data_IF_879498106682
#
_entry.id   IF_879498106682
#
_cell.length_a   1.000
_cell.length_b   1.000
_cell.length_c   1.000
_cell.angle_alpha   90.00
_cell.angle_beta   90.00
_cell.angle_gamma   90.00
#
_symmetry.space_group_name_H-M   'P 1'
#
loop_
_entity.id
_entity.type
_entity.pdbx_description
1 polymer ?
#
# COMPACT_ATOMS: atom_id res chain seq x y z
N UNK A 1 21.61 -16.47 -24.24
CA UNK A 1 22.90 -17.02 -23.47
C UNK A 1 23.94 -16.51 -23.31
N UNK A 2 24.91 -16.25 -23.90
CA UNK A 2 25.94 -15.11 -23.89
C UNK A 2 25.69 -14.72 -22.63
N UNK A 3 24.99 -13.46 -22.68
CA UNK A 3 24.97 -12.45 -21.47
C UNK A 3 24.84 -13.19 -20.15
N UNK A 4 24.14 -14.25 -19.83
CA UNK A 4 23.76 -14.96 -19.07
C UNK A 4 25.22 -15.36 -18.11
N UNK A 5 26.26 -15.53 -18.80
CA UNK A 5 27.50 -16.44 -18.42
C UNK A 5 28.73 -15.27 -18.77
N UNK A 6 28.46 -13.68 -19.70
CA UNK A 6 29.38 -13.29 -18.87
C UNK A 6 29.40 -12.61 -18.22
N UNK A 7 27.59 -12.31 -16.96
CA UNK A 7 27.18 -11.68 -15.82
C UNK A 7 27.67 -12.84 -14.43
N UNK A 8 27.65 -13.87 -15.06
CA UNK A 8 28.47 -15.57 -13.79
C UNK A 8 29.76 -15.00 -13.84
N UNK A 9 30.80 -14.63 -14.82
CA UNK A 9 32.10 -14.76 -14.37
C UNK A 9 32.82 -13.54 -14.41
N UNK A 10 32.29 -12.60 -15.30
CA UNK A 10 32.47 -10.95 -14.70
C UNK A 10 32.25 -10.81 -13.23
N UNK A 11 31.53 -11.07 -13.01
CA UNK A 11 30.28 -10.94 -11.23
C UNK A 11 30.48 -11.98 -10.55
N UNK A 12 31.39 -13.17 -10.23
CA UNK A 12 31.77 -13.99 -9.79
C UNK A 12 32.32 -13.82 -8.56
N UNK A 13 33.04 -12.39 -8.19
CA UNK A 13 33.25 -11.29 -7.05
C UNK A 13 32.72 -10.54 -6.42
N UNK A 14 31.39 -10.19 -7.53
CA UNK A 14 31.17 -8.56 -7.21
C UNK A 14 29.50 -8.83 -6.48
N UNK A 15 29.95 -9.36 -5.42
CA UNK A 15 29.32 -9.29 -4.04
C UNK A 15 27.86 -9.54 -3.66
N UNK A 16 27.78 -10.73 -3.24
CA UNK A 16 26.74 -11.32 -2.70
C UNK A 16 25.28 -10.30 -1.79
N UNK A 17 26.37 -9.01 -1.64
CA UNK A 17 25.86 -8.04 -0.74
C UNK A 17 24.79 -7.09 -1.74
N UNK A 18 25.05 -6.75 -3.22
CA UNK A 18 24.86 -6.30 -3.98
C UNK A 18 23.56 -7.25 -4.88
N UNK A 19 23.60 -8.25 -4.61
CA UNK A 19 22.33 -9.61 -5.03
C UNK A 19 21.30 -9.09 -3.68
N UNK A 20 21.20 -8.56 -2.86
CA UNK A 20 20.39 -8.74 -1.08
C UNK A 20 20.03 -6.90 -1.45
N UNK A 21 20.69 -6.38 -1.82
CA UNK A 21 20.59 -4.63 -1.66
C UNK A 21 19.78 -4.96 -3.22
N UNK A 22 19.56 -5.25 -4.37
CA UNK A 22 18.63 -5.20 -5.10
C UNK A 22 17.22 -5.79 -5.10
N UNK A 23 17.63 -6.66 -4.27
CA UNK A 23 16.55 -7.70 -3.52
C UNK A 23 15.26 -6.72 -2.71
N UNK A 24 16.40 -5.94 -1.87
CA UNK A 24 15.54 -4.93 -1.04
C UNK A 24 14.92 -3.94 -1.42
N UNK A 25 15.48 -3.16 -2.82
CA UNK A 25 15.06 -2.34 -3.19
C UNK A 25 14.08 -2.17 -3.95
N UNK A 26 13.88 -3.47 -5.20
CA UNK A 26 12.54 -4.09 -5.97
C UNK A 26 11.46 -4.12 -4.89
N UNK A 27 11.54 -5.14 -3.71
CA UNK A 27 10.60 -4.79 -3.04
C UNK A 27 9.93 -3.69 -1.98
N UNK A 28 10.92 -2.54 -1.75
CA UNK A 28 10.19 -1.27 -1.70
C UNK A 28 9.28 -0.89 -3.06
N UNK A 29 10.01 -0.74 -4.17
CA UNK A 29 9.37 -0.29 -4.76
C UNK A 29 8.39 -0.84 -5.92
N UNK A 30 8.27 -2.04 -5.29
CA UNK A 30 6.91 -3.31 -5.52
C UNK A 30 5.96 -2.40 -4.38
N UNK A 31 6.36 -2.90 -3.24
CA UNK A 31 5.11 -2.17 -2.24
C UNK A 31 4.68 -0.50 -2.50
N UNK A 32 5.57 0.31 -3.24
CA UNK A 32 5.17 1.72 -3.61
C UNK A 32 3.79 1.61 -4.71
N UNK A 33 4.54 0.72 -5.56
CA UNK A 33 3.60 0.53 -7.00
C UNK A 33 2.04 -0.22 -6.38
N UNK A 34 2.34 -1.12 -5.47
CA UNK A 34 1.19 -1.94 -4.61
C UNK A 34 0.28 -0.60 -4.14
N UNK A 35 0.68 0.14 -3.21
CA UNK A 35 -0.12 1.25 -2.43
C UNK A 35 -0.66 2.37 -3.44
N UNK A 36 0.41 3.10 -4.94
CA UNK A 36 -0.36 3.52 -6.09
C UNK A 36 -1.45 2.59 -6.16
N UNK A 37 -1.36 1.29 -6.81
CA UNK A 37 -2.53 0.59 -7.75
C UNK A 37 -3.68 0.54 -6.36
N UNK A 38 -3.36 0.34 -5.53
CA UNK A 38 -4.49 -0.09 -4.51
C UNK A 38 -5.56 1.40 -4.33
N UNK A 39 -4.89 2.46 -4.13
CA UNK A 39 -5.15 4.09 -4.44
C UNK A 39 -6.23 4.23 -6.02
N UNK A 40 -6.24 3.54 -6.76
CA UNK A 40 -6.53 3.87 -8.29
C UNK A 40 -7.76 2.72 -8.44
N UNK A 41 -7.50 1.33 -7.68
CA UNK A 41 -8.62 0.17 -7.74
C UNK A 41 -9.61 0.52 -6.84
N UNK A 42 -9.51 0.84 -5.61
CA UNK A 42 -10.67 0.99 -4.09
C UNK A 42 -11.63 2.09 -4.82
N UNK A 43 -11.08 3.23 -5.50
CA UNK A 43 -12.72 3.77 -5.55
C UNK A 43 -13.46 3.12 -6.92
N UNK A 44 -12.77 1.99 -7.69
CA UNK A 44 -13.54 1.64 -8.84
C UNK A 44 -14.53 0.18 -8.24
N UNK A 45 -13.63 -0.48 -7.19
CA UNK A 45 -14.36 -1.66 -6.81
C UNK A 45 -15.76 -1.46 -6.37
N UNK A 46 -16.04 0.02 -5.29
CA UNK A 46 -17.25 -0.09 -4.57
C UNK A 46 -18.28 0.67 -5.40
N UNK A 47 -17.41 1.16 -6.45
CA UNK A 47 -18.71 1.65 -7.61
C UNK A 47 -19.54 0.42 -8.31
N UNK A 48 -18.81 -0.63 -8.62
CA UNK A 48 -19.54 -2.12 -9.51
C UNK A 48 -20.66 -2.57 -8.40
N UNK A 49 -20.37 -2.49 -6.93
CA UNK A 49 -21.19 -3.28 -6.49
C UNK A 49 -22.42 -2.68 -6.00
N UNK A 50 -22.37 -1.24 -5.92
CA UNK A 50 -23.11 -0.05 -5.08
C UNK A 50 -23.58 0.78 -6.45
N UNK A 51 -23.25 0.51 -7.68
CA UNK A 51 -24.24 1.26 -8.68
C UNK A 51 -25.73 1.09 -8.72
N UNK A 52 -26.18 -0.13 -7.89
CA UNK A 52 -27.65 -0.16 -8.05
C UNK A 52 -28.21 1.16 -7.11
N UNK A 53 -27.64 1.50 -6.46
CA UNK A 53 -27.72 2.55 -4.99
C UNK A 53 -28.43 3.84 -5.32
N UNK A 54 -28.67 4.56 -4.73
CA UNK A 54 -28.86 5.69 -4.73
C UNK A 54 -27.15 6.17 -4.40
N UNK A 55 -27.01 7.56 -4.73
CA UNK A 55 -25.63 7.61 -4.94
C UNK A 55 -25.14 8.71 -3.58
N UNK A 56 -25.84 8.81 -3.13
CA UNK A 56 -26.02 9.02 -1.56
C UNK A 56 -25.32 8.06 -0.07
N UNK A 57 -26.61 7.04 -0.48
CA UNK A 57 -26.29 5.97 -0.03
C UNK A 57 -25.13 4.85 -0.13
N UNK A 58 -24.71 5.43 -1.32
CA UNK A 58 -23.85 4.72 -1.87
C UNK A 58 -22.05 4.97 -1.28
N UNK A 59 -22.23 6.32 -1.13
CA UNK A 59 -20.93 7.47 -0.49
C UNK A 59 -20.76 7.06 0.98
N UNK A 60 -22.08 7.09 1.89
CA UNK A 60 -22.15 6.33 3.33
C UNK A 60 -21.88 5.25 3.65
N UNK A 61 -22.07 4.40 2.76
CA UNK A 61 -21.43 2.49 2.82
C UNK A 61 -19.70 2.74 2.45
N UNK A 62 -19.64 3.55 1.76
CA UNK A 62 -17.92 3.41 1.08
C UNK A 62 -17.42 4.31 2.15
N UNK A 63 -17.59 5.25 3.08
CA UNK A 63 -16.94 6.24 4.09
C UNK A 63 -17.14 4.91 5.16
N UNK A 64 -18.12 4.10 5.34
CA UNK A 64 -17.82 3.28 6.77
C UNK A 64 -17.42 1.67 6.28
N UNK A 65 -17.03 1.71 4.90
CA UNK A 65 -16.31 0.76 4.84
C UNK A 65 -14.96 0.94 4.98
N UNK A 66 -14.69 2.25 4.49
CA UNK A 66 -13.13 2.45 4.66
C UNK A 66 -12.87 2.65 6.21
N UNK A 67 -13.84 3.33 6.76
CA UNK A 67 -13.38 3.38 8.28
C UNK A 67 -13.16 2.15 8.70
N UNK A 68 -13.63 0.94 8.65
CA UNK A 68 -13.41 -0.43 9.08
C UNK A 68 -11.84 -1.28 8.63
N UNK A 69 -11.71 -0.20 7.06
CA UNK A 69 -10.77 -1.05 6.86
C UNK A 69 -9.22 0.00 7.07
N UNK A 70 -9.11 1.31 7.96
CA UNK A 70 -8.58 2.37 8.57
C UNK A 70 -8.59 1.47 9.72
N UNK A 71 -9.09 1.26 10.41
CA UNK A 71 -9.21 0.53 11.58
C UNK A 71 -7.93 -1.12 11.52
N UNK A 72 -8.79 -1.76 10.72
CA UNK A 72 -7.83 -2.83 10.25
C UNK A 72 -6.52 -2.80 9.93
N UNK A 73 -6.54 -1.58 8.81
CA UNK A 73 -4.60 -1.28 8.93
C UNK A 73 -3.95 -0.93 10.30
N UNK A 74 -4.45 0.21 11.02
CA UNK A 74 -3.90 0.04 12.19
C UNK A 74 -3.93 -1.03 12.87
N UNK A 75 -4.54 -2.14 13.22
CA UNK A 75 -4.20 -3.01 13.92
C UNK A 75 -3.07 -4.03 12.85
N UNK A 76 -2.79 -3.70 11.57
CA UNK A 76 -2.07 -4.58 10.51
C UNK A 76 -0.80 -3.67 10.92
N UNK A 77 -0.55 -2.62 11.29
CA UNK A 77 0.70 -1.96 11.86
C UNK A 77 0.70 -1.89 12.50
N UNK A 78 0.56 -2.15 14.00
CA UNK A 78 1.37 -2.37 14.87
C UNK A 78 1.86 -3.94 14.58
N UNK A 79 1.29 -4.75 14.35
CA UNK A 79 1.66 -6.21 13.68
C UNK A 79 3.39 -6.08 12.67
N UNK A 80 3.08 -5.06 12.00
CA UNK A 80 3.88 -5.26 11.30
C UNK A 80 5.26 -4.40 12.00
N UNK A 81 5.18 -3.43 13.10
CA UNK A 81 6.56 -2.69 13.69
C UNK A 81 6.89 -3.99 14.55
N UNK A 82 5.80 -5.09 15.54
CA UNK A 82 6.44 -6.00 16.15
C UNK A 82 7.01 -7.17 15.31
N UNK A 83 6.88 -7.53 13.89
CA UNK A 83 7.31 -8.36 13.11
C UNK A 83 8.74 -7.15 12.16
N UNK A 84 8.96 -5.98 12.40
CA UNK A 84 10.23 -5.58 12.10
C UNK A 84 11.26 -5.45 13.45
N UNK A 85 10.62 -5.45 14.36
CA UNK A 85 11.61 -5.37 15.75
C UNK A 85 11.55 -7.06 15.79
N UNK A 86 11.26 -8.03 15.67
CA UNK A 86 11.55 -9.19 15.69
C UNK A 86 12.72 -9.72 14.37
N UNK A 87 12.58 -9.32 13.47
CA UNK A 87 13.41 -9.20 12.48
C UNK A 87 14.33 -8.48 12.73
N UNK A 88 14.58 -7.41 13.46
CA UNK A 88 16.18 -6.69 13.83
C UNK A 88 16.97 -7.72 14.52
N UNK A 89 16.94 -8.39 15.03
CA UNK A 89 17.47 -9.67 15.96
C UNK A 89 18.12 -10.57 15.13
N UNK A 90 17.92 -11.06 13.77
CA UNK A 90 18.33 -11.36 12.29
C UNK A 90 19.01 -10.15 11.61
N UNK A 91 20.55 -10.80 11.25
CA UNK A 91 21.33 -10.16 10.20
C UNK A 91 21.42 -10.67 9.38
N UNK A 92 21.71 -10.27 8.18
CA UNK A 92 20.77 -10.64 6.69
C UNK A 92 22.85 -10.94 6.42
N UNK A 93 23.18 -12.58 5.70
CA UNK A 93 24.47 -13.34 5.45
C UNK A 93 25.37 -12.48 4.45
N UNK A 94 24.61 -11.79 3.78
CA UNK A 94 25.30 -11.29 2.48
C UNK A 94 25.47 -9.21 2.92
N UNK A 95 24.83 -8.55 3.10
CA UNK A 95 24.95 -7.20 3.64
C UNK A 95 25.46 -6.75 5.16
N UNK A 96 25.36 -8.05 6.06
CA UNK A 96 25.48 -7.64 7.70
C UNK A 96 24.06 -6.51 8.05
N UNK A 97 23.25 -6.45 7.43
CA UNK A 97 22.53 -5.44 7.75
C UNK A 97 21.25 -5.77 8.74
N UNK A 98 20.83 -5.59 9.92
CA UNK A 98 19.54 -5.74 10.28
C UNK A 98 18.63 -6.02 9.50
N UNK A 99 17.77 -6.81 9.33
CA UNK A 99 16.62 -6.99 8.41
C UNK A 99 15.35 -6.24 8.74
N UNK A 100 15.41 -5.59 9.95
CA UNK A 100 14.61 -4.75 9.99
C UNK A 100 14.26 -3.70 8.98
N UNK A 101 15.41 -3.14 8.15
CA UNK A 101 15.73 -2.42 6.99
C UNK A 101 14.21 -3.26 5.86
N UNK A 102 14.67 -4.18 5.22
CA UNK A 102 14.01 -4.81 4.15
C UNK A 102 12.27 -5.22 4.79
N UNK A 103 11.57 -5.20 5.97
CA UNK A 103 10.73 -5.51 6.59
C UNK A 103 10.12 -4.20 6.43
N UNK A 104 10.70 -2.55 6.69
CA UNK A 104 10.45 -1.91 7.06
C UNK A 104 9.70 -0.89 6.11
N UNK A 105 9.30 -1.77 4.57
CA UNK A 105 8.42 -1.53 3.20
C UNK A 105 7.32 -1.81 4.23
N UNK A 106 6.65 -2.91 4.91
CA UNK A 106 5.40 -3.09 5.38
C UNK A 106 4.89 -1.83 5.94
N UNK A 107 5.51 -1.32 7.29
CA UNK A 107 4.55 -0.46 7.80
C UNK A 107 4.79 1.14 7.01
N UNK A 108 5.37 1.04 6.06
CA UNK A 108 5.53 1.95 5.06
C UNK A 108 4.49 2.11 4.00
N UNK A 109 4.44 0.73 3.53
CA UNK A 109 3.00 1.35 2.82
C UNK A 109 1.91 0.89 2.85
N UNK A 110 1.02 0.03 4.87
CA UNK A 110 0.47 0.65 5.35
C UNK A 110 0.20 2.25 5.86
N UNK A 111 1.24 2.68 5.69
CA UNK A 111 1.21 4.46 6.13
C UNK A 111 0.79 4.66 4.42
N UNK A 112 0.76 4.70 3.61
CA UNK A 112 0.23 5.00 1.86
C UNK A 112 -1.24 4.99 1.92
N UNK A 113 -1.88 3.34 2.33
CA UNK A 113 -2.58 3.06 2.80
C UNK A 113 -3.35 3.87 3.36
N UNK A 114 -3.09 4.07 4.40
CA UNK A 114 -3.68 4.93 5.06
C UNK A 114 -4.20 6.08 5.18
N UNK A 115 -2.85 6.67 4.26
CA UNK A 115 -3.09 8.29 3.93
C UNK A 115 -3.87 8.16 2.58
N UNK A 116 -4.24 6.86 1.39
CA UNK A 116 -5.53 6.89 0.66
C UNK A 116 -6.80 6.64 0.99
N UNK A 117 -6.56 5.88 2.46
CA UNK A 117 -8.19 5.96 3.10
C UNK A 117 -8.46 7.00 3.34
N UNK A 118 -8.05 8.00 4.05
CA UNK A 118 -8.36 9.80 3.87
C UNK A 118 -8.99 10.38 2.61
N UNK A 119 -8.26 10.10 1.58
CA UNK A 119 -8.43 10.87 0.14
C UNK A 119 -9.93 10.50 0.05
N UNK A 120 -10.17 8.80 0.32
CA UNK A 120 -11.36 8.37 0.02
C UNK A 120 -12.60 8.55 0.59
N UNK A 121 -12.54 9.04 1.90
CA UNK A 121 -13.25 9.45 2.74
C UNK A 121 -13.34 11.31 2.20
N UNK A 122 -12.87 12.02 2.02
CA UNK A 122 -13.00 13.46 1.56
C UNK A 122 -13.44 13.88 0.30
N UNK A 123 -13.10 12.76 -0.79
CA UNK A 123 -14.11 12.77 -1.71
C UNK A 123 -15.42 12.73 -1.69
N UNK A 124 -15.66 11.64 -0.73
CA UNK A 124 -16.96 11.27 -0.71
C UNK A 124 -18.20 12.02 0.12
N UNK A 125 -16.81 12.55 1.06
CA UNK A 125 -17.95 13.96 1.81
C UNK A 125 -18.64 15.42 0.82
N UNK A 126 -17.48 15.25 -0.19
CA UNK A 126 -17.40 16.84 -1.09
C UNK A 126 -18.90 16.07 -2.09
N UNK A 127 -18.77 14.68 -2.32
CA UNK A 127 -19.99 14.24 -3.34
C UNK A 127 -20.84 14.00 -2.39
N UNK A 128 -21.44 13.88 -1.43
CA UNK A 128 -22.43 14.10 -0.13
C UNK A 128 -23.16 15.72 -0.98
N UNK A 129 -22.12 16.37 -0.16
CA UNK A 129 -22.39 17.89 -0.32
C UNK A 129 -22.95 18.24 -1.76
N UNK A 130 -22.34 18.09 -3.04
CA UNK A 130 -22.63 18.31 -4.03
C UNK A 130 -24.13 17.54 -4.29
N UNK A 131 -24.39 16.65 -3.92
CA UNK A 131 -25.41 16.16 -3.86
C UNK A 131 -27.10 16.78 -3.43
N UNK A 132 -26.08 16.75 -2.06
CA UNK A 132 -27.58 17.68 -1.24
C UNK A 132 -28.02 19.23 -1.86
N UNK A 133 -27.21 19.46 -2.29
CA UNK A 133 -27.33 20.80 -3.50
C UNK A 133 -27.90 21.08 -4.53
N UNK A 134 -27.83 19.87 -5.03
CA UNK A 134 -28.39 19.48 -6.54
C UNK A 134 -30.40 19.59 -6.54
N UNK A 135 -30.46 18.56 -4.97
CA UNK A 135 -31.87 18.33 -4.51
C UNK A 135 -32.55 19.56 -4.23
N UNK A 136 -31.99 20.90 -3.10
CA UNK A 136 -32.70 21.92 -3.33
C UNK A 136 -32.96 23.03 -4.51
N UNK A 137 -31.71 22.36 -5.43
CA UNK A 137 -31.97 23.71 -6.95
C UNK A 137 -32.77 23.30 -7.11
N UNK A 138 -33.70 21.75 -7.58
CA UNK A 138 -34.20 21.39 -8.81
C UNK A 138 -35.84 20.90 -7.90
N UNK A 139 -35.54 21.64 -6.40
CA UNK A 139 -37.27 22.15 -5.68
C UNK A 139 -37.43 23.67 -6.24
#
# INVERSE_FOLDING_TARGET
>A
MVYQVVLRYCFSAANSWSEELARYLFIYDVMIAAAIATRRNSHLQIDLLINLLKPKVKSIFTIIATLVGIVFLMFLLNYSLTLCQTAANNISAGLKISMSIPYACMPIGIILMILTSFEVIFQNLLLIQELGKREVNDQ
#
